data_IF_693664787368
#
_entry.id   IF_693664787368
#
_cell.length_a   1.000
_cell.length_b   1.000
_cell.length_c   1.000
_cell.angle_alpha   90.00
_cell.angle_beta   90.00
_cell.angle_gamma   90.00
#
_symmetry.space_group_name_H-M   'P 1'
#
loop_
_entity.id
_entity.type
_entity.pdbx_description
1 polymer ?
#
# COMPACT_ATOMS: atom_id res chain seq x y z
N UNK A 1 9.50 60.42 -15.40
CA UNK A 1 9.23 59.44 -16.59
C UNK A 1 8.68 58.05 -15.37
N UNK A 2 7.13 58.07 -14.92
CA UNK A 2 6.61 57.17 -14.22
C UNK A 2 6.22 55.97 -15.08
N UNK A 3 6.79 54.76 -14.67
CA UNK A 3 6.74 53.55 -14.47
C UNK A 3 6.24 52.69 -13.71
N UNK A 4 4.67 52.53 -13.93
CA UNK A 4 4.30 51.35 -13.21
C UNK A 4 4.53 50.40 -13.66
N UNK A 5 4.92 49.19 -12.91
CA UNK A 5 4.71 47.89 -13.10
C UNK A 5 3.61 46.91 -12.50
N UNK A 6 2.90 46.41 -13.26
CA UNK A 6 1.42 45.81 -12.86
C UNK A 6 1.68 44.13 -11.95
N UNK A 7 1.03 44.00 -11.11
CA UNK A 7 0.66 42.57 -10.29
C UNK A 7 0.46 41.37 -10.82
N UNK A 8 1.04 41.02 -9.65
CA UNK A 8 0.78 39.39 -9.40
C UNK A 8 -0.13 38.71 -10.69
N UNK A 9 0.13 37.55 -11.20
CA UNK A 9 -1.03 36.38 -11.37
C UNK A 9 -0.27 35.02 -10.70
N UNK A 10 -0.98 34.66 -9.61
CA UNK A 10 -0.59 33.46 -9.03
C UNK A 10 -1.40 32.85 -9.76
N UNK A 11 -1.02 31.49 -10.65
CA UNK A 11 -2.49 30.71 -11.08
C UNK A 11 -2.25 29.67 -10.20
N UNK A 12 -3.30 29.78 -9.62
CA UNK A 12 -3.91 28.60 -8.65
C UNK A 12 -4.46 27.57 -9.45
N UNK A 13 -3.54 26.26 -9.29
CA UNK A 13 -4.68 24.76 -10.44
C UNK A 13 -5.46 24.46 -9.96
N UNK A 14 -6.83 24.42 -10.19
CA UNK A 14 -7.87 23.95 -9.74
C UNK A 14 -7.89 22.47 -9.80
N UNK A 15 -7.82 21.72 -8.61
CA UNK A 15 -7.87 20.17 -8.54
C UNK A 15 -6.49 19.80 -6.98
N UNK A 16 -5.88 20.61 -6.87
CA UNK A 16 -5.09 19.75 -5.11
C UNK A 16 -6.09 19.33 -4.38
N UNK A 17 -6.14 18.55 -3.71
CA UNK A 17 -7.05 18.46 -2.23
C UNK A 17 -5.89 18.31 -1.43
N UNK A 18 -5.63 19.63 -0.82
CA UNK A 18 -5.01 19.72 0.67
C UNK A 18 -5.56 18.61 1.88
N UNK A 19 -4.58 17.55 1.41
CA UNK A 19 -4.81 16.48 2.50
C UNK A 19 -3.92 16.56 3.72
N UNK A 20 -4.86 16.92 5.20
CA UNK A 20 -4.12 17.02 6.35
C UNK A 20 -2.97 15.91 6.46
N UNK A 21 -1.76 16.09 7.03
CA UNK A 21 -0.66 15.23 7.17
C UNK A 21 -0.97 14.22 8.42
N UNK A 22 -1.27 13.41 7.78
CA UNK A 22 -1.14 12.00 8.83
C UNK A 22 -0.42 11.72 9.50
N UNK A 23 -0.07 11.82 11.13
CA UNK A 23 1.07 11.69 12.16
C UNK A 23 0.68 10.44 12.15
N UNK A 24 2.24 10.07 12.06
CA UNK A 24 2.22 8.46 12.68
C UNK A 24 3.21 8.59 13.71
N UNK A 25 3.19 7.82 14.81
CA UNK A 25 3.89 7.62 15.95
C UNK A 25 4.70 6.51 15.85
N UNK A 26 6.18 5.96 15.43
CA UNK A 26 6.61 5.14 15.40
C UNK A 26 7.16 4.89 16.64
N UNK A 27 7.22 3.77 17.82
CA UNK A 27 8.04 3.80 18.61
C UNK A 27 8.87 2.10 18.51
N UNK A 28 10.46 2.48 17.93
CA UNK A 28 11.49 1.75 17.76
C UNK A 28 11.37 0.18 16.96
N UNK A 29 12.40 0.82 15.96
CA UNK A 29 13.48 -0.41 15.04
C UNK A 29 12.89 -0.14 13.70
N UNK A 30 13.91 0.55 12.98
CA UNK A 30 14.52 0.54 11.67
C UNK A 30 13.95 1.08 10.51
N UNK A 31 14.66 2.15 10.09
CA UNK A 31 14.66 2.92 8.69
C UNK A 31 13.43 4.15 8.63
N UNK A 32 13.95 5.07 8.36
CA UNK A 32 13.01 6.69 8.16
C UNK A 32 12.45 6.71 7.14
N UNK A 33 11.35 5.17 7.01
CA UNK A 33 10.40 5.05 6.30
C UNK A 33 9.35 5.69 6.01
N UNK A 34 8.57 6.71 5.58
CA UNK A 34 7.51 7.01 5.45
C UNK A 34 6.17 5.94 5.50
N UNK A 35 6.45 5.04 5.05
CA UNK A 35 5.33 3.79 4.86
C UNK A 35 4.93 3.49 5.74
N UNK A 36 4.02 3.48 5.68
CA UNK A 36 2.69 2.48 6.72
C UNK A 36 2.77 1.18 6.53
N UNK A 37 3.15 0.28 7.84
CA UNK A 37 3.07 -0.70 8.09
C UNK A 37 2.28 -1.43 8.89
N UNK A 38 1.22 -2.38 8.90
CA UNK A 38 0.80 -3.35 10.01
C UNK A 38 1.39 -4.35 9.87
N UNK A 39 1.49 -4.80 11.42
CA UNK A 39 1.97 -6.43 11.75
C UNK A 39 1.19 -7.46 11.69
N UNK A 40 1.01 -8.59 11.47
CA UNK A 40 0.07 -10.07 11.77
C UNK A 40 0.94 -10.67 13.34
N UNK A 41 -0.23 -10.82 13.81
CA UNK A 41 0.93 -11.30 14.92
C UNK A 41 0.80 -12.89 14.86
N UNK A 42 -0.03 -13.33 14.43
CA UNK A 42 -0.30 -14.58 13.69
C UNK A 42 0.94 -15.27 13.10
N UNK A 43 0.99 -14.46 12.02
CA UNK A 43 2.24 -14.76 10.70
C UNK A 43 3.37 -14.40 11.61
N UNK A 44 3.58 -13.21 11.75
CA UNK A 44 4.67 -12.54 12.20
C UNK A 44 4.95 -11.42 11.10
N UNK A 45 4.14 -11.52 9.77
CA UNK A 45 4.43 -10.89 8.48
C UNK A 45 4.16 -9.14 8.88
N UNK A 46 4.86 -8.62 8.61
CA UNK A 46 4.72 -6.86 7.96
C UNK A 46 4.00 -6.69 6.76
N UNK A 47 3.04 -6.29 6.43
CA UNK A 47 2.02 -5.54 5.44
C UNK A 47 2.16 -4.18 5.34
N UNK A 48 2.47 -3.84 4.45
CA UNK A 48 2.37 -2.38 3.38
C UNK A 48 0.99 -1.64 3.25
N UNK A 49 0.35 -1.21 3.81
CA UNK A 49 -0.76 -0.55 3.83
C UNK A 49 -0.75 0.47 2.54
N UNK A 50 -1.40 -0.13 1.72
CA UNK A 50 -1.40 0.79 0.11
C UNK A 50 -3.07 0.95 0.01
N UNK A 51 -3.54 1.75 0.26
CA UNK A 51 -5.39 2.57 -0.15
C UNK A 51 -5.49 2.42 -1.66
N UNK A 52 -4.24 2.71 -2.18
CA UNK A 52 -4.27 2.64 -4.04
C UNK A 52 -4.78 1.03 -4.21
N UNK A 53 -4.26 0.17 -3.62
CA UNK A 53 -4.26 -1.04 -4.46
C UNK A 53 -5.60 -1.82 -4.10
N UNK A 54 -6.30 -2.45 -5.66
CA UNK A 54 -7.28 -2.92 -6.13
C UNK A 54 -7.34 -4.74 -4.93
N UNK A 55 -6.39 -5.23 -4.57
CA UNK A 55 -6.31 -6.55 -4.37
C UNK A 55 -4.67 -6.39 -3.05
N UNK A 56 -5.02 -7.34 -2.20
CA UNK A 56 -3.65 -7.46 -1.41
C UNK A 56 -2.90 -9.01 -1.44
N UNK A 57 -1.85 -8.64 -1.34
CA UNK A 57 -1.02 -9.70 -2.17
C UNK A 57 0.22 -10.03 -0.94
N UNK A 58 0.24 -11.44 -1.17
CA UNK A 58 1.56 -12.44 -0.10
C UNK A 58 2.20 -12.73 -1.18
N UNK A 59 3.47 -12.76 -0.78
CA UNK A 59 4.33 -13.53 -1.75
C UNK A 59 4.06 -15.62 -1.74
N UNK A 60 4.16 -16.18 -2.80
CA UNK A 60 4.50 -17.26 -2.78
C UNK A 60 5.09 -18.20 -1.91
N UNK A 61 5.06 -19.07 -0.71
CA UNK A 61 5.68 -19.63 0.36
C UNK A 61 6.91 -20.63 -0.64
N UNK A 62 7.66 -20.75 -0.63
CA UNK A 62 8.65 -22.08 -1.18
C UNK A 62 7.89 -23.25 -1.24
N UNK A 63 7.55 -23.64 0.39
CA UNK A 63 6.95 -24.85 0.49
C UNK A 63 5.61 -24.91 -0.64
N UNK A 64 5.08 -24.18 -1.09
CA UNK A 64 3.91 -24.30 -2.10
C UNK A 64 4.37 -24.08 -3.59
N UNK A 65 5.46 -24.85 -3.74
CA UNK A 65 6.31 -24.43 -5.12
C UNK A 65 5.36 -24.91 -6.28
N UNK A 66 4.17 -26.28 -5.95
CA UNK A 66 3.60 -26.94 -6.85
C UNK A 66 2.11 -26.59 -6.96
N UNK A 67 1.95 -25.35 -6.52
CA UNK A 67 0.34 -24.68 -7.02
C UNK A 67 0.62 -24.07 -7.94
N UNK A 68 -0.65 -24.47 -8.90
CA UNK A 68 -0.76 -23.91 -10.47
C UNK A 68 -1.09 -22.47 -10.63
N UNK A 69 -0.44 -21.96 -11.26
CA UNK A 69 -0.83 -20.44 -11.39
C UNK A 69 -2.09 -20.54 -11.76
N UNK A 70 -2.85 -19.27 -11.27
CA UNK A 70 -4.30 -18.63 -11.72
C UNK A 70 -4.35 -18.06 -12.81
N UNK A 71 -5.67 -18.71 -13.50
CA UNK A 71 -6.32 -17.52 -14.61
C UNK A 71 -5.94 -16.30 -14.16
N UNK A 72 -6.11 -15.77 -13.20
CA UNK A 72 -5.49 -13.97 -12.73
C UNK A 72 -4.40 -13.91 -13.07
N UNK A 73 -3.92 -12.61 -13.77
CA UNK A 73 -2.66 -12.26 -13.87
C UNK A 73 -2.41 -10.60 -13.53
N UNK A 74 -1.81 -10.59 -12.73
CA UNK A 74 -1.69 -8.80 -12.61
C UNK A 74 -0.75 -8.02 -13.30
N UNK A 75 -0.71 -6.43 -13.50
CA UNK A 75 0.12 -6.12 -13.95
C UNK A 75 1.13 -4.95 -13.46
N UNK A 76 2.31 -5.20 -13.11
CA UNK A 76 3.14 -4.54 -12.87
C UNK A 76 3.30 -2.80 -13.46
N UNK A 77 3.46 -1.70 -12.56
CA UNK A 77 3.52 -0.66 -13.34
C UNK A 77 4.47 -0.67 -14.93
N UNK A 78 5.45 -0.82 -14.47
CA UNK A 78 6.40 -1.55 -15.98
C UNK A 78 5.91 -2.29 -17.01
N UNK A 79 4.69 -2.83 -17.48
CA UNK A 79 3.42 -3.30 -17.94
C UNK A 79 4.12 -5.16 -17.99
N UNK A 80 5.04 -5.39 -17.36
CA UNK A 80 4.87 -6.98 -16.84
C UNK A 80 3.97 -7.58 -16.36
N UNK A 81 3.73 -8.99 -16.74
CA UNK A 81 2.79 -9.37 -16.56
C UNK A 81 3.38 -10.36 -14.97
N UNK A 82 2.87 -10.44 -13.78
CA UNK A 82 3.26 -11.35 -12.59
C UNK A 82 1.90 -12.16 -12.88
N UNK A 83 2.55 -13.42 -12.50
CA UNK A 83 1.58 -14.78 -12.12
C UNK A 83 1.15 -14.52 -11.02
N UNK A 84 -0.18 -15.18 -10.85
CA UNK A 84 -0.99 -15.31 -8.89
C UNK A 84 -1.28 -16.82 -9.23
N UNK A 85 -1.32 -17.03 -7.79
CA UNK A 85 -1.24 -18.52 -7.20
C UNK A 85 -2.36 -19.23 -7.23
N UNK A 86 -3.79 -18.15 -7.25
CA UNK A 86 -5.00 -18.26 -6.76
C UNK A 86 -5.12 -17.61 -5.84
N UNK A 87 -5.71 -17.52 -4.35
CA UNK A 87 -6.25 -16.90 -3.55
C UNK A 87 -6.23 -17.45 -2.25
N UNK A 88 -5.38 -17.00 -1.12
CA UNK A 88 -5.46 -17.35 0.25
C UNK A 88 -6.34 -17.01 1.60
N UNK A 89 -6.69 -17.11 2.08
CA UNK A 89 -7.04 -16.48 3.62
C UNK A 89 -6.72 -16.37 4.71
N UNK A 90 -5.69 -15.71 5.06
CA UNK A 90 -5.49 -15.25 6.27
C UNK A 90 -6.50 -14.70 7.71
N UNK A 91 -5.90 -15.50 8.54
CA UNK A 91 -6.88 -14.47 9.75
C UNK A 91 -6.05 -13.68 10.13
N UNK A 92 -6.29 -12.49 10.42
CA UNK A 92 -5.24 -11.57 10.76
C UNK A 92 -5.31 -10.96 12.58
N UNK A 93 -4.23 -10.71 12.94
CA UNK A 93 -4.14 -10.58 14.32
C UNK A 93 -3.48 -8.94 14.47
N UNK A 94 -4.24 -8.18 14.07
CA UNK A 94 -3.30 -6.62 13.85
C UNK A 94 -3.73 -6.13 15.41
N UNK A 95 -3.12 -6.56 16.66
CA UNK A 95 -3.95 -5.86 18.23
C UNK A 95 -5.16 -5.64 18.30
N UNK A 96 -6.22 -6.09 18.22
CA UNK A 96 -7.84 -5.18 18.14
C UNK A 96 -8.35 -6.89 18.67
N UNK A 97 -9.07 -5.91 19.61
CA UNK A 97 -10.16 -7.24 20.23
C UNK A 97 -11.01 -8.34 19.33
N UNK A 98 -10.41 -7.91 18.28
CA UNK A 98 -11.03 -9.53 16.86
C UNK A 98 -9.77 -9.34 16.25
N UNK A 99 -10.11 -10.86 15.63
CA UNK A 99 -9.30 -11.40 14.43
C UNK A 99 -10.13 -11.02 12.88
N UNK A 100 -9.32 -10.73 12.13
CA UNK A 100 -10.04 -10.63 10.29
C UNK A 100 -9.86 -11.41 9.63
N UNK A 101 -10.73 -12.14 9.28
CA UNK A 101 -10.29 -13.04 8.10
C UNK A 101 -10.28 -11.97 7.01
N UNK A 102 -8.74 -12.14 6.11
CA UNK A 102 -8.66 -10.95 4.80
C UNK A 102 -8.11 -11.99 3.64
N UNK A 103 -8.65 -11.99 2.43
CA UNK A 103 -8.28 -13.00 1.33
C UNK A 103 -7.05 -12.05 0.91
N UNK A 104 -6.02 -12.78 0.40
CA UNK A 104 -4.85 -12.60 -0.51
C UNK A 104 -4.90 -13.00 -1.76
N UNK A 105 -3.99 -12.68 -2.74
CA UNK A 105 -3.94 -13.21 -4.16
C UNK A 105 -2.45 -13.43 -4.20
#
# INVERSE_FOLDING_TARGET
ATNHAPGQTDFEEPGKRITPPQVATTEEGCLNSRLFYVRDKNSGLNFLVDTGAALSIIPKNKTELGRETSSVTLQAANKTKIATFGQKTLTLDLGFRRQFPWVFT
#
